data_IF_533637525222
#
_entry.id   IF_533637525222
#
_cell.length_a   1.000
_cell.length_b   1.000
_cell.length_c   1.000
_cell.angle_alpha   90.00
_cell.angle_beta   90.00
_cell.angle_gamma   90.00
#
_symmetry.space_group_name_H-M   'P 1'
#
loop_
_entity.id
_entity.type
_entity.pdbx_description
1 polymer ?
#
# COMPACT_ATOMS: atom_id res chain seq x y z
N UNK A 1 -25.22 8.79 -4.24
CA UNK A 1 -25.71 9.07 -5.44
C UNK A 1 -27.41 7.69 -4.92
N UNK A 2 -28.36 8.17 -5.21
CA UNK A 2 -29.55 7.39 -4.80
C UNK A 2 -29.63 7.23 -6.23
N UNK A 3 -30.35 6.06 -6.90
CA UNK A 3 -31.14 5.59 -7.80
C UNK A 3 -32.69 4.37 -7.67
N UNK A 4 -33.28 5.30 -8.20
CA UNK A 4 -34.36 4.08 -8.45
C UNK A 4 -34.89 3.93 -9.66
N UNK A 5 -36.09 2.69 -9.91
CA UNK A 5 -36.28 2.54 -11.29
C UNK A 5 -37.82 2.56 -11.45
N UNK A 6 -38.23 3.01 -12.22
CA UNK A 6 -40.07 3.61 -12.05
C UNK A 6 -40.13 2.93 -13.69
N UNK A 7 -41.69 1.85 -13.63
CA UNK A 7 -42.35 1.45 -15.06
C UNK A 7 -42.88 2.31 -15.47
N UNK A 8 -42.29 3.17 -17.16
CA UNK A 8 -42.91 4.33 -17.67
C UNK A 8 -43.81 3.22 -18.47
N UNK A 9 -45.76 3.91 -18.52
CA UNK A 9 -46.54 2.96 -19.08
C UNK A 9 -46.11 2.85 -20.59
N UNK A 10 -46.63 1.64 -21.63
CA UNK A 10 -46.59 1.02 -22.91
C UNK A 10 -46.09 1.71 -24.05
N UNK A 11 -44.53 1.85 -23.87
CA UNK A 11 -43.58 2.46 -24.42
C UNK A 11 -42.28 2.06 -24.51
N UNK A 12 -41.57 1.87 -25.16
CA UNK A 12 -40.22 0.82 -24.96
C UNK A 12 -39.23 2.03 -24.01
N UNK A 13 -39.36 2.30 -23.11
CA UNK A 13 -38.13 3.01 -22.03
C UNK A 13 -38.19 2.59 -20.72
N UNK A 14 -37.46 2.33 -19.93
CA UNK A 14 -37.72 2.70 -17.93
C UNK A 14 -37.33 3.84 -18.14
N UNK A 15 -37.55 4.44 -17.09
CA UNK A 15 -37.57 5.74 -16.83
C UNK A 15 -36.61 5.44 -15.16
N UNK A 16 -35.27 6.06 -15.56
CA UNK A 16 -34.52 5.98 -14.66
C UNK A 16 -34.42 7.20 -13.64
N UNK A 17 -34.52 7.57 -12.16
CA UNK A 17 -34.64 7.99 -11.28
C UNK A 17 -33.38 8.29 -10.61
N UNK A 18 -32.71 9.73 -10.14
CA UNK A 18 -31.07 9.27 -9.46
C UNK A 18 -32.07 10.86 -8.69
N UNK A 19 -30.93 10.75 -7.56
CA UNK A 19 -30.52 11.79 -6.61
C UNK A 19 -28.98 12.01 -6.33
N UNK A 20 -28.43 13.08 -5.73
CA UNK A 20 -26.98 12.89 -5.29
C UNK A 20 -27.36 13.42 -3.51
N UNK A 21 -28.70 14.12 -3.08
CA UNK A 21 -28.67 14.66 -1.73
C UNK A 21 -30.36 13.52 -1.65
N UNK A 22 -31.01 12.47 -2.26
CA UNK A 22 -31.95 12.06 -1.61
C UNK A 22 -33.31 12.45 -1.19
N UNK A 23 -33.00 13.74 -1.87
CA UNK A 23 -34.33 14.73 -1.95
C UNK A 23 -34.41 15.79 -3.12
N UNK A 24 -33.51 15.96 -4.26
CA UNK A 24 -33.72 16.37 -5.16
C UNK A 24 -33.32 15.38 -6.36
N UNK A 25 -34.73 14.78 -6.75
CA UNK A 25 -34.86 13.87 -7.73
C UNK A 25 -34.64 14.49 -9.35
N UNK A 26 -33.66 13.53 -10.22
CA UNK A 26 -33.73 13.90 -11.75
C UNK A 26 -34.08 12.74 -12.40
N UNK A 27 -34.14 12.84 -13.51
CA UNK A 27 -35.04 11.38 -14.61
C UNK A 27 -33.92 11.32 -15.87
N UNK A 28 -33.54 10.46 -15.85
CA UNK A 28 -33.04 9.59 -17.55
C UNK A 28 -33.54 8.67 -18.59
N UNK A 29 -33.79 8.55 -19.18
CA UNK A 29 -34.21 7.45 -20.05
C UNK A 29 -33.08 6.29 -20.27
N UNK A 30 -33.22 5.28 -19.88
CA UNK A 30 -32.66 4.02 -20.24
C UNK A 30 -33.01 3.31 -21.35
N UNK A 31 -31.94 2.53 -22.34
CA UNK A 31 -32.74 2.09 -23.49
C UNK A 31 -33.15 0.76 -23.32
N UNK A 32 -33.94 -0.01 -21.79
CA UNK A 32 -34.18 -1.30 -21.62
C UNK A 32 -35.40 -0.94 -20.72
N UNK A 33 -36.09 -2.40 -20.98
CA UNK A 33 -37.24 -2.51 -19.96
C UNK A 33 -36.54 -3.20 -18.65
N UNK A 34 -36.22 -2.28 -17.44
CA UNK A 34 -35.84 -2.90 -16.48
C UNK A 34 -36.49 -3.82 -15.56
N UNK A 35 -35.70 -4.91 -14.84
CA UNK A 35 -36.33 -5.27 -13.66
C UNK A 35 -35.60 -5.55 -13.04
N UNK A 36 -34.17 -4.86 -12.86
CA UNK A 36 -33.37 -5.05 -11.63
C UNK A 36 -32.29 -4.04 -11.78
N UNK A 37 -31.87 -3.59 -10.72
CA UNK A 37 -30.57 -2.58 -10.70
C UNK A 37 -29.53 -2.98 -9.93
N UNK A 38 -28.33 -3.06 -10.17
CA UNK A 38 -27.54 -3.58 -8.95
C UNK A 38 -26.05 -2.31 -9.09
N UNK A 39 -25.51 -2.08 -8.03
CA UNK A 39 -24.01 -1.30 -8.04
C UNK A 39 -23.13 -2.31 -7.23
N UNK A 40 -21.61 -2.86 -8.34
CA UNK A 40 -20.43 -2.97 -8.21
C UNK A 40 -19.43 -2.20 -7.05
N UNK A 41 -20.23 -1.17 -6.66
CA UNK A 41 -19.31 -0.26 -6.12
C UNK A 41 -18.61 0.72 -7.32
N UNK A 42 -18.15 0.11 -8.40
CA UNK A 42 -17.72 1.08 -9.20
C UNK A 42 -18.73 1.54 -10.70
N UNK A 43 -19.48 0.22 -10.67
CA UNK A 43 -20.82 0.75 -11.78
C UNK A 43 -21.64 0.15 -11.24
N UNK A 44 -22.83 0.76 -11.87
CA UNK A 44 -23.91 0.38 -12.09
C UNK A 44 -24.42 -0.61 -12.78
N UNK A 45 -24.83 -2.02 -12.69
CA UNK A 45 -25.62 -2.80 -13.64
C UNK A 45 -27.06 -2.88 -13.98
N UNK A 46 -27.53 -2.49 -14.97
CA UNK A 46 -29.48 -2.58 -15.16
C UNK A 46 -29.50 -4.00 -15.84
N UNK A 47 -30.26 -5.02 -15.70
CA UNK A 47 -31.22 -5.94 -16.54
C UNK A 47 -32.60 -5.81 -17.10
N UNK A 48 -32.83 -6.42 -18.39
CA UNK A 48 -33.82 -6.72 -19.39
C UNK A 48 -34.18 -8.17 -18.59
N UNK A 49 -35.73 -8.14 -18.29
CA UNK A 49 -36.13 -9.53 -17.72
C UNK A 49 -36.95 -10.04 -18.72
N UNK A 50 -37.05 -9.49 -20.30
CA UNK A 50 -38.10 -9.69 -21.19
C UNK A 50 -37.36 -10.08 -22.47
N UNK A 51 -36.57 -9.93 -22.85
CA UNK A 51 -35.57 -10.26 -23.14
C UNK A 51 -34.34 -11.42 -22.78
N UNK A 52 -33.67 -12.54 -23.75
CA UNK A 52 -32.73 -13.25 -23.58
C UNK A 52 -31.34 -12.38 -23.04
N UNK A 53 -30.65 -12.42 -22.22
CA UNK A 53 -29.68 -12.32 -21.68
C UNK A 53 -28.94 -10.83 -22.02
N UNK A 54 -29.63 -9.64 -21.83
CA UNK A 54 -29.51 -8.61 -21.80
C UNK A 54 -29.02 -7.76 -20.54
N UNK A 55 -27.62 -7.53 -20.48
CA UNK A 55 -27.16 -6.54 -19.48
C UNK A 55 -26.71 -5.34 -20.07
N UNK A 56 -26.62 -4.11 -19.05
CA UNK A 56 -26.23 -2.54 -19.67
C UNK A 56 -25.01 -2.39 -18.33
N UNK A 57 -24.04 -1.47 -18.62
CA UNK A 57 -23.29 -1.51 -16.96
C UNK A 57 -23.18 0.44 -17.51
N UNK A 58 -23.23 0.88 -16.57
CA UNK A 58 -22.94 2.78 -16.66
C UNK A 58 -21.61 2.66 -15.42
N UNK A 59 -20.63 3.70 -15.07
CA UNK A 59 -20.16 3.79 -14.42
C UNK A 59 -20.44 4.91 -13.85
N UNK A 60 -21.39 5.46 -13.66
CA UNK A 60 -22.16 6.82 -12.93
C UNK A 60 -23.74 6.17 -12.94
N UNK A 61 -24.10 5.72 -13.35
CA UNK A 61 -25.28 5.07 -13.20
C UNK A 61 -26.55 6.00 -13.86
N UNK A 62 -26.10 6.54 -14.28
CA UNK A 62 -26.47 7.75 -15.27
C UNK A 62 -26.46 8.54 -16.74
N UNK A 63 -25.57 7.71 -17.04
CA UNK A 63 -24.73 8.16 -18.19
C UNK A 63 -23.88 7.06 -18.77
N UNK A 64 -23.91 7.11 -19.97
CA UNK A 64 -22.58 6.15 -20.73
C UNK A 64 -22.79 4.83 -20.32
N UNK A 65 -24.27 4.25 -20.89
CA UNK A 65 -24.76 2.70 -20.74
C UNK A 65 -24.04 2.19 -21.64
N UNK A 66 -23.52 0.96 -21.31
CA UNK A 66 -22.78 0.08 -22.25
C UNK A 66 -23.13 -1.12 -22.47
N UNK A 67 -23.77 -1.95 -23.47
CA UNK A 67 -24.04 -2.90 -23.58
C UNK A 67 -23.14 -4.55 -23.38
N UNK A 68 -23.78 -5.21 -22.33
CA UNK A 68 -22.79 -6.73 -22.07
C UNK A 68 -23.67 -7.73 -22.55
N UNK A 69 -23.04 -8.36 -23.32
CA UNK A 69 -23.77 -9.42 -24.38
C UNK A 69 -23.02 -10.31 -22.98
N UNK A 70 -24.13 -11.13 -22.43
CA UNK A 70 -23.98 -11.88 -21.55
C UNK A 70 -24.20 -13.44 -21.81
N UNK A 71 -24.38 -14.61 -21.04
CA UNK A 71 -24.84 -15.85 -21.64
C UNK A 71 -25.98 -15.71 -22.41
N UNK A 72 -26.80 -16.46 -23.36
CA UNK A 72 -27.87 -16.21 -23.99
C UNK A 72 -29.19 -16.92 -23.20
N UNK A 73 -29.60 -16.77 -22.00
CA UNK A 73 -30.17 -16.89 -20.99
C UNK A 73 -30.80 -16.08 -20.44
N UNK A 74 -32.21 -15.44 -20.36
CA UNK A 74 -32.87 -14.53 -19.73
C UNK A 74 -32.90 -14.55 -18.11
N UNK A 75 -32.93 -13.52 -17.58
CA UNK A 75 -32.47 -12.89 -16.31
C UNK A 75 -34.01 -13.35 -16.04
N UNK A 76 -34.00 -13.50 -14.55
CA UNK A 76 -35.25 -13.24 -13.79
C UNK A 76 -34.89 -12.39 -12.84
N UNK A 77 -36.21 -11.23 -12.24
CA UNK A 77 -36.19 -10.35 -11.86
C UNK A 77 -35.55 -10.06 -10.21
N UNK A 78 -33.96 -10.65 -10.19
CA UNK A 78 -33.29 -11.11 -8.84
C UNK A 78 -31.92 -10.60 -9.84
N UNK A 79 -30.83 -10.30 -9.29
CA UNK A 79 -29.68 -10.06 -8.90
C UNK A 79 -29.07 -9.70 -7.54
N UNK A 80 -27.98 -10.24 -6.97
CA UNK A 80 -27.40 -9.84 -5.76
C UNK A 80 -25.67 -9.77 -6.35
N UNK A 81 -25.21 -8.74 -5.52
CA UNK A 81 -23.89 -8.35 -5.20
C UNK A 81 -22.90 -8.87 -3.95
N UNK A 82 -22.09 -9.86 -4.20
CA UNK A 82 -21.12 -9.70 -3.07
C UNK A 82 -19.80 -9.84 -3.47
N UNK A 83 -18.84 -9.63 -2.55
CA UNK A 83 -17.72 -10.21 -2.77
C UNK A 83 -17.27 -9.58 -4.65
N UNK A 84 -17.46 -8.96 -5.16
CA UNK A 84 -17.23 -8.59 -6.38
C UNK A 84 -17.59 -9.80 -7.72
N UNK A 85 -18.76 -10.42 -7.35
CA UNK A 85 -19.29 -11.23 -7.78
C UNK A 85 -21.19 -10.89 -7.98
N UNK A 86 -21.19 -10.59 -9.70
CA UNK A 86 -22.72 -10.66 -9.40
C UNK A 86 -23.63 -11.89 -9.58
N UNK A 87 -24.54 -12.02 -9.13
CA UNK A 87 -25.18 -13.10 -8.92
C UNK A 87 -26.87 -12.88 -9.84
N UNK A 88 -26.61 -13.49 -10.76
CA UNK A 88 -28.08 -13.06 -11.79
C UNK A 88 -28.99 -14.56 -11.81
N UNK A 89 -30.03 -14.94 -11.64
CA UNK A 89 -31.02 -15.84 -11.46
C UNK A 89 -31.88 -15.52 -13.12
N UNK A 90 -32.17 -16.77 -13.31
CA UNK A 90 -32.67 -17.05 -15.15
C UNK A 90 -34.43 -17.51 -14.61
N UNK A 91 -35.17 -17.00 -15.34
CA UNK A 91 -36.59 -16.91 -15.24
C UNK A 91 -36.85 -18.47 -16.17
N UNK A 92 -37.53 -19.49 -15.01
CA UNK A 92 -37.88 -20.38 -15.29
C UNK A 92 -36.69 -21.89 -15.35
N UNK A 93 -36.76 -22.89 -15.84
CA UNK A 93 -36.21 -23.91 -15.10
C UNK A 93 -34.01 -23.76 -15.62
N UNK A 94 -33.79 -22.86 -16.00
CA UNK A 94 -32.73 -22.63 -16.71
C UNK A 94 -31.65 -22.22 -15.73
N UNK A 95 -30.06 -22.83 -15.85
CA UNK A 95 -29.08 -22.81 -15.05
C UNK A 95 -29.03 -21.21 -14.50
N UNK A 96 -28.24 -20.52 -13.24
CA UNK A 96 -28.36 -19.75 -13.00
C UNK A 96 -26.75 -18.77 -13.59
N UNK A 97 -26.77 -18.23 -13.92
CA UNK A 97 -25.20 -17.59 -14.52
C UNK A 97 -24.64 -16.79 -13.57
N UNK A 98 -23.15 -16.63 -13.57
CA UNK A 98 -22.31 -16.09 -12.48
C UNK A 98 -21.71 -14.94 -13.82
N UNK A 99 -22.05 -13.64 -13.26
CA UNK A 99 -20.80 -12.80 -13.77
C UNK A 99 -19.72 -12.69 -12.39
N UNK A 100 -18.85 -13.23 -13.17
CA UNK A 100 -17.61 -12.82 -11.89
C UNK A 100 -17.68 -11.45 -12.30
N UNK A 101 -17.39 -9.99 -11.73
CA UNK A 101 -16.17 -9.32 -12.40
C UNK A 101 -14.85 -9.94 -12.23
N UNK A 102 -14.47 -9.65 -13.33
CA UNK A 102 -13.34 -9.87 -13.43
C UNK A 102 -12.60 -8.71 -12.64
N UNK A 103 -12.04 -8.41 -11.32
CA UNK A 103 -11.44 -7.82 -10.68
C UNK A 103 -10.40 -7.10 -11.88
N UNK A 104 -10.77 -6.19 -11.87
CA UNK A 104 -9.99 -4.62 -12.56
C UNK A 104 -8.36 -5.38 -11.86
N UNK A 105 -7.71 -5.80 -12.05
CA UNK A 105 -6.12 -6.18 -11.42
C UNK A 105 -6.40 -4.97 -10.13
N UNK A 106 -6.22 -4.74 -9.13
CA UNK A 106 -6.14 -3.84 -7.96
C UNK A 106 -5.26 -3.23 -8.36
N UNK A 107 -5.99 -1.74 -9.27
CA UNK A 107 -4.69 -0.68 -9.60
C UNK A 107 -3.73 -0.55 -8.31
N UNK A 108 -2.63 -1.08 -8.40
CA UNK A 108 -1.96 -0.96 -7.48
C UNK A 108 -1.63 0.74 -6.83
N UNK A 109 -1.89 1.77 -5.67
CA UNK A 109 -1.72 2.13 -5.42
C UNK A 109 -0.44 3.06 -4.74
N UNK A 110 0.46 3.89 -4.98
CA UNK A 110 1.50 4.13 -5.02
C UNK A 110 1.55 4.22 -3.78
N UNK A 111 2.91 3.48 -2.83
CA UNK A 111 3.27 3.49 -1.14
C UNK A 111 3.29 5.32 -0.75
N UNK A 112 3.62 6.48 -1.72
CA UNK A 112 3.49 7.83 -1.77
C UNK A 112 2.60 8.07 -1.52
N UNK A 113 0.99 8.05 -2.29
CA UNK A 113 -0.24 8.55 -1.99
C UNK A 113 -0.31 7.90 -0.81
N UNK A 114 -0.65 6.52 -0.20
CA UNK A 114 -0.90 6.01 0.84
C UNK A 114 -0.37 6.77 1.90
N UNK A 115 0.81 7.10 2.30
CA UNK A 115 1.91 7.70 3.05
C UNK A 115 1.19 9.18 3.51
N UNK A 116 1.23 9.74 1.93
CA UNK A 116 0.52 11.33 1.74
C UNK A 116 -0.90 11.54 2.23
N UNK A 117 -1.39 10.90 1.71
CA UNK A 117 -2.96 10.38 2.77
C UNK A 117 -3.14 9.93 4.19
N UNK A 118 -2.25 9.25 4.24
CA UNK A 118 -2.52 9.32 5.30
C UNK A 118 -2.09 10.16 6.55
N UNK A 119 -0.96 11.18 6.25
CA UNK A 119 -0.30 12.89 6.82
C UNK A 119 -1.24 13.58 6.90
N UNK A 120 -1.64 13.82 5.54
CA UNK A 120 -2.91 14.72 5.60
C UNK A 120 -3.70 14.60 6.31
N UNK A 121 -4.60 13.69 6.97
CA UNK A 121 -5.56 13.83 7.87
C UNK A 121 -5.32 13.99 9.21
N UNK A 122 -4.05 14.35 9.19
CA UNK A 122 -3.77 14.78 10.41
C UNK A 122 -4.41 16.38 10.76
N UNK A 123 -4.93 17.01 9.43
CA UNK A 123 -5.35 18.16 9.33
C UNK A 123 -4.05 19.38 9.96
N UNK A 124 -3.23 19.24 10.42
CA UNK A 124 -1.90 19.96 10.49
C UNK A 124 -0.75 20.08 9.56
N UNK A 125 -0.46 19.37 8.72
CA UNK A 125 0.40 18.89 7.72
C UNK A 125 -0.78 19.32 6.39
N UNK A 126 0.35 20.29 5.75
CA UNK A 126 -0.08 20.55 4.08
C UNK A 126 0.33 19.57 2.98
N UNK A 127 -0.21 19.45 1.64
CA UNK A 127 0.47 18.79 0.80
C UNK A 127 2.26 19.30 1.14
N UNK A 128 2.38 20.33 0.96
CA UNK A 128 4.02 20.64 0.73
C UNK A 128 4.99 20.67 1.55
N UNK A 129 4.16 20.33 2.88
CA UNK A 129 5.38 19.85 4.05
C UNK A 129 5.47 18.42 3.99
N UNK A 130 4.95 17.33 3.16
CA UNK A 130 4.70 16.08 2.74
C UNK A 130 6.05 15.67 2.04
N UNK A 131 7.14 15.23 2.05
CA UNK A 131 8.35 14.54 0.46
C UNK A 131 7.79 13.50 0.23
N UNK A 132 7.26 12.20 -0.07
CA UNK A 132 7.19 10.82 -0.37
C UNK A 132 7.85 10.58 -2.04
N UNK A 133 8.22 11.51 -2.27
CA UNK A 133 9.04 11.54 -3.96
C UNK A 133 9.69 10.26 -4.16
N UNK A 134 10.52 9.91 -2.92
CA UNK A 134 11.23 8.48 -2.46
C UNK A 134 10.78 7.18 -2.86
N UNK A 135 9.40 7.16 -2.20
CA UNK A 135 8.59 6.02 -2.16
C UNK A 135 7.60 5.72 -3.95
N UNK A 136 8.57 5.05 -4.66
CA UNK A 136 8.19 4.71 -5.75
C UNK A 136 7.58 3.31 -5.59
N UNK A 137 7.42 2.59 -4.57
CA UNK A 137 6.79 0.87 -4.72
C UNK A 137 5.34 0.84 -4.69
N UNK A 138 4.63 0.02 -5.28
CA UNK A 138 3.72 -0.27 -5.22
C UNK A 138 2.39 -1.16 -4.18
N UNK A 139 1.45 -0.77 -3.81
CA UNK A 139 0.29 -1.67 -2.69
C UNK A 139 -0.67 -2.06 -3.27
N UNK A 140 -1.11 -3.15 -3.27
CA UNK A 140 -2.17 -3.76 -3.76
C UNK A 140 -3.53 -4.07 -3.14
N UNK A 141 -2.88 -3.41 -1.33
CA UNK A 141 -4.00 -3.47 -1.06
C UNK A 141 -3.16 -3.26 0.81
N UNK A 142 -4.20 -2.72 1.35
CA UNK A 142 -3.54 -1.97 2.48
C UNK A 142 -4.83 -2.02 3.74
N UNK A 143 -5.18 -2.80 4.64
CA UNK A 143 -6.20 -2.33 5.63
C UNK A 143 -5.84 -1.88 6.77
N UNK A 144 -6.61 -0.58 7.42
CA UNK A 144 -6.64 0.02 8.73
C UNK A 144 -7.50 -0.61 9.38
N UNK A 145 -7.84 -1.18 10.37
CA UNK A 145 -8.13 -2.22 11.14
C UNK A 145 -9.17 -1.42 11.96
N UNK A 146 -8.26 -0.85 12.54
CA UNK A 146 -8.64 0.33 13.93
C UNK A 146 -8.35 1.85 13.73
N UNK A 147 -8.97 2.74 14.81
CA UNK A 147 -8.92 4.01 14.88
C UNK A 147 -7.39 3.97 15.95
N UNK A 148 -6.33 4.90 15.74
CA UNK A 148 -5.23 5.07 15.74
C UNK A 148 -4.50 5.84 15.70
N UNK A 149 -3.27 6.36 15.61
CA UNK A 149 -2.83 7.52 15.65
C UNK A 149 -1.83 6.84 14.35
N UNK A 150 -1.73 7.94 13.22
CA UNK A 150 -1.28 8.15 11.64
C UNK A 150 0.00 7.28 12.23
N UNK A 151 0.73 7.66 12.83
CA UNK A 151 2.19 6.98 12.69
C UNK A 151 1.77 4.83 12.89
N UNK A 152 0.97 4.66 13.71
CA UNK A 152 0.43 3.32 14.05
C UNK A 152 0.00 2.67 12.41
N UNK A 153 -0.75 3.90 11.67
CA UNK A 153 -0.98 3.40 10.25
C UNK A 153 -0.26 3.14 9.52
N UNK A 154 1.08 3.81 9.29
CA UNK A 154 2.09 3.91 8.95
C UNK A 154 3.35 2.91 9.26
N UNK A 155 3.21 2.48 10.15
CA UNK A 155 4.04 1.27 10.89
C UNK A 155 4.36 0.12 9.95
N UNK A 156 3.52 -0.36 10.06
CA UNK A 156 3.42 -1.68 8.65
C UNK A 156 3.37 -1.79 7.56
N UNK A 157 3.56 -0.65 6.73
CA UNK A 157 4.09 0.14 5.88
C UNK A 157 5.57 -0.09 5.66
N UNK A 158 6.50 0.71 6.77
CA UNK A 158 7.38 0.56 7.01
C UNK A 158 8.20 -0.92 7.27
N UNK A 159 7.36 -1.73 7.97
CA UNK A 159 7.66 -3.39 8.28
C UNK A 159 7.77 -3.98 6.50
N UNK A 160 7.21 -3.85 5.85
CA UNK A 160 7.01 -4.07 4.14
C UNK A 160 7.99 -3.74 3.47
N UNK A 161 8.11 -2.35 3.40
CA UNK A 161 8.75 -1.24 2.55
C UNK A 161 9.63 -0.80 3.77
N UNK A 162 11.01 -0.92 3.97
CA UNK A 162 11.64 -0.21 5.24
C UNK A 162 11.95 1.39 4.23
N UNK A 163 11.35 2.08 5.17
CA UNK A 163 11.75 3.44 4.75
C UNK A 163 11.84 4.79 6.48
N UNK A 164 12.57 5.63 6.08
CA UNK A 164 12.87 6.19 7.68
C UNK A 164 11.71 7.37 7.20
N UNK A 165 11.43 8.11 8.42
CA UNK A 165 10.34 9.50 8.64
C UNK A 165 11.48 10.61 8.95
N UNK A 166 11.84 11.54 8.33
CA UNK A 166 12.82 12.47 8.96
C UNK A 166 12.21 14.12 8.91
N UNK A 167 12.31 14.43 10.12
CA UNK A 167 11.86 15.96 9.87
C UNK A 167 12.91 16.80 9.27
N UNK A 168 12.75 17.52 8.54
CA UNK A 168 13.48 18.22 7.51
C UNK A 168 13.24 20.00 7.46
N UNK A 169 13.58 20.81 8.73
CA UNK A 169 12.98 21.61 8.72
C UNK A 169 11.20 22.02 9.54
N UNK A 170 10.14 22.17 8.17
CA UNK A 170 9.24 22.20 8.54
C UNK A 170 7.95 21.25 7.60
N UNK A 171 9.16 20.52 6.77
CA UNK A 171 8.57 18.80 6.34
C UNK A 171 9.20 17.93 6.80
N UNK A 172 8.00 16.70 6.26
CA UNK A 172 8.83 15.42 6.74
C UNK A 172 9.06 14.88 5.34
N UNK A 173 10.24 14.29 5.45
CA UNK A 173 10.64 13.35 4.45
C UNK A 173 10.97 11.79 4.43
N UNK A 174 10.40 10.75 3.30
CA UNK A 174 10.18 9.64 3.56
C UNK A 174 11.10 9.38 2.59
N UNK A 175 12.09 8.27 3.18
CA UNK A 175 13.49 7.91 2.68
C UNK A 175 13.43 6.54 2.55
N UNK A 176 13.20 5.64 1.57
CA UNK A 176 13.80 4.11 1.22
C UNK A 176 15.49 4.18 2.07
N UNK A 177 15.31 2.73 3.08
CA UNK A 177 16.70 2.49 3.26
C UNK A 177 17.01 1.57 1.80
N UNK A 178 18.69 1.87 1.84
CA UNK A 178 19.37 1.09 0.77
C UNK A 178 19.24 2.20 -0.72
N UNK A 179 19.40 3.30 -0.18
CA UNK A 179 19.66 4.72 -1.24
C UNK A 179 21.60 4.33 -1.45
N UNK A 180 21.78 5.00 -2.62
CA UNK A 180 23.17 5.18 -3.14
C UNK A 180 23.45 6.61 -2.09
N UNK A 181 25.19 6.53 -1.32
CA UNK A 181 26.32 7.20 -0.71
C UNK A 181 25.55 8.83 -1.76
N UNK A 182 25.73 9.62 -0.86
CA UNK A 182 25.20 11.07 -1.23
C UNK A 182 26.77 12.03 -0.76
N UNK A 183 27.61 10.81 0.36
CA UNK A 183 29.07 11.70 0.07
C UNK A 183 29.77 10.91 0.93
N UNK A 184 30.89 10.89 -0.03
CA UNK A 184 32.30 10.09 0.65
C UNK A 184 32.82 10.89 1.45
N UNK A 185 33.27 10.52 2.78
CA UNK A 185 34.22 11.36 4.17
C UNK A 185 35.89 10.39 3.72
N UNK A 186 36.64 11.19 3.56
CA UNK A 186 37.92 10.68 3.57
C UNK A 186 38.49 10.47 4.72
N UNK A 187 39.09 9.51 5.09
CA UNK A 187 39.94 9.41 6.79
C UNK A 187 40.75 9.92 7.18
N UNK A 188 41.06 11.07 6.56
CA UNK A 188 41.52 12.55 7.28
C UNK A 188 40.78 13.17 7.79
N UNK A 189 39.12 13.13 7.48
CA UNK A 189 37.97 14.08 7.84
C UNK A 189 37.62 13.53 9.52
N UNK A 190 37.95 12.61 10.04
CA UNK A 190 37.27 11.79 10.72
C UNK A 190 38.15 11.91 12.56
N UNK A 191 36.73 12.14 13.14
CA UNK A 191 37.75 12.12 14.54
C UNK A 191 38.23 13.58 14.23
N UNK A 192 37.13 14.97 13.64
CA UNK A 192 38.18 16.06 13.57
C UNK A 192 38.00 16.70 15.38
N UNK A 193 39.26 17.30 15.48
CA UNK A 193 38.98 17.90 17.14
C UNK A 193 38.68 19.27 17.25
N UNK A 194 37.90 19.75 18.10
CA UNK A 194 37.86 21.16 17.94
C UNK A 194 39.24 22.02 17.96
N UNK A 195 39.93 22.01 18.68
CA UNK A 195 40.96 22.48 19.03
C UNK A 195 41.95 22.14 18.58
N UNK A 196 41.73 21.24 17.28
CA UNK A 196 43.31 20.68 16.27
C UNK A 196 44.37 19.96 16.77
N UNK A 197 43.81 19.12 17.61
CA UNK A 197 44.66 18.09 18.50
C UNK A 197 44.60 16.96 17.47
N UNK A 198 45.51 16.06 17.61
CA UNK A 198 45.56 14.92 16.48
C UNK A 198 44.41 13.83 17.15
N UNK A 199 43.88 13.29 15.89
CA UNK A 199 42.87 12.52 16.13
C UNK A 199 42.93 10.85 16.79
N UNK A 200 42.13 10.68 18.11
CA UNK A 200 42.32 9.90 18.75
C UNK A 200 42.00 8.50 18.08
N UNK A 201 40.67 8.10 18.43
CA UNK A 201 39.89 6.98 18.05
C UNK A 201 38.81 7.45 17.02
N UNK A 202 39.81 7.08 15.88
CA UNK A 202 38.52 7.41 14.58
C UNK A 202 37.35 7.05 14.43
N UNK A 203 37.26 5.80 14.93
CA UNK A 203 35.81 5.20 14.69
C UNK A 203 35.54 4.55 15.80
N UNK A 204 34.48 4.83 16.32
CA UNK A 204 33.69 3.94 17.74
C UNK A 204 33.02 3.08 17.11
N UNK A 205 33.03 1.52 17.30
CA UNK A 205 31.91 1.10 16.89
C UNK A 205 31.73 0.19 17.93
N UNK A 206 30.39 0.27 17.91
CA UNK A 206 29.40 -0.90 19.23
C UNK A 206 28.70 -2.12 18.10
N UNK A 207 28.61 -3.33 18.55
CA UNK A 207 28.57 -4.31 17.62
C UNK A 207 27.12 -5.26 19.00
N UNK A 208 26.18 -5.46 18.17
CA UNK A 208 24.98 -6.40 19.40
C UNK A 208 25.49 -7.61 19.25
N UNK A 209 25.27 -8.44 20.33
CA UNK A 209 25.85 -10.15 20.29
C UNK A 209 24.67 -10.83 19.27
N UNK A 210 25.46 -11.39 18.60
CA UNK A 210 24.81 -12.89 17.73
C UNK A 210 23.59 -13.49 18.41
N UNK A 211 23.36 -13.53 19.77
CA UNK A 211 22.38 -14.28 20.26
C UNK A 211 21.14 -13.50 20.35
N UNK A 212 20.96 -12.17 20.50
CA UNK A 212 20.15 -11.47 20.83
C UNK A 212 19.34 -10.94 19.26
N UNK A 213 20.42 -11.14 18.27
CA UNK A 213 19.42 -11.45 16.52
C UNK A 213 18.68 -12.32 16.83
N UNK A 214 17.61 -11.99 15.70
CA UNK A 214 16.41 -12.60 15.22
C UNK A 214 17.16 -14.15 14.16
N UNK A 215 16.87 -15.30 14.55
CA UNK A 215 17.36 -15.99 13.68
C UNK A 215 15.86 -16.67 12.88
N UNK A 216 15.14 -16.08 12.92
CA UNK A 216 13.96 -15.91 12.06
C UNK A 216 12.61 -15.07 12.13
N UNK A 217 12.47 -14.44 11.11
CA UNK A 217 11.59 -13.50 11.06
C UNK A 217 10.16 -13.80 10.07
N UNK A 218 9.10 -14.03 10.97
CA UNK A 218 7.91 -14.37 9.95
C UNK A 218 6.82 -13.55 9.65
N UNK A 219 6.34 -12.94 8.69
CA UNK A 219 5.15 -12.00 8.52
C UNK A 219 4.15 -12.58 8.18
N UNK A 220 3.02 -12.06 9.14
CA UNK A 220 1.27 -12.31 8.39
C UNK A 220 0.90 -11.56 7.58
N UNK A 221 0.38 -11.93 6.34
CA UNK A 221 -0.07 -11.10 5.90
C UNK A 221 -1.27 -11.63 4.94
N UNK A 222 -2.30 -10.81 4.20
CA UNK A 222 -3.27 -11.07 3.06
C UNK A 222 -2.86 -11.82 2.00
N UNK A 223 -2.99 -12.42 1.87
CA UNK A 223 -2.81 -13.61 0.60
C UNK A 223 -3.88 -12.70 -0.83
N UNK A 224 -3.20 -12.75 -1.96
CA UNK A 224 -3.66 -12.18 -3.19
C UNK A 224 -4.16 -13.31 -3.39
N UNK A 225 -3.74 -14.38 -3.64
CA UNK A 225 -4.03 -15.18 -4.61
C UNK A 225 -4.90 -16.28 -3.75
N UNK A 226 -5.26 -16.28 -2.23
CA UNK A 226 -6.02 -16.94 -1.36
C UNK A 226 -7.30 -15.90 -0.87
N UNK A 227 -8.56 -15.38 -1.48
CA UNK A 227 -8.95 -14.30 -1.51
C UNK A 227 -8.83 -13.42 -0.10
N UNK A 228 -7.62 -13.19 0.32
CA UNK A 228 -7.34 -12.38 1.04
C UNK A 228 -7.10 -13.13 2.18
N UNK A 229 -7.35 -14.13 2.16
CA UNK A 229 -6.90 -15.35 3.58
C UNK A 229 -5.68 -14.57 4.52
N UNK A 230 -5.81 -14.68 5.60
CA UNK A 230 -4.26 -15.04 6.40
C UNK A 230 -3.08 -15.67 6.49
N UNK A 231 -2.39 -15.60 6.03
CA UNK A 231 -0.98 -16.37 5.56
C UNK A 231 0.45 -16.01 6.31
N UNK A 232 1.17 -16.89 6.26
CA UNK A 232 2.59 -16.64 6.99
C UNK A 232 3.70 -16.83 6.21
N UNK A 233 4.73 -15.99 5.73
CA UNK A 233 5.65 -16.53 5.59
C UNK A 233 6.90 -16.51 6.26
N UNK A 234 8.16 -17.19 6.05
CA UNK A 234 9.19 -16.62 7.04
C UNK A 234 10.56 -16.84 6.42
N UNK A 235 11.52 -16.20 6.97
CA UNK A 235 13.16 -15.94 6.58
C UNK A 235 13.60 -17.23 7.72
N UNK A 236 14.54 -17.51 7.59
CA UNK A 236 15.51 -18.10 8.42
C UNK A 236 17.02 -18.37 8.65
N UNK A 237 17.76 -18.16 9.09
CA UNK A 237 19.41 -18.08 9.42
C UNK A 237 19.45 -19.51 10.18
N UNK A 238 20.47 -20.31 8.98
CA UNK A 238 20.54 -21.70 9.78
C UNK A 238 21.93 -21.54 10.79
N UNK A 239 22.84 -20.57 10.32
CA UNK A 239 24.49 -20.29 10.43
C UNK A 239 24.64 -19.61 11.84
N UNK A 240 23.76 -20.04 12.84
CA UNK A 240 23.94 -18.73 13.86
C UNK A 240 23.49 -18.97 15.27
N UNK A 241 24.58 -18.90 16.26
CA UNK A 241 23.72 -18.83 17.76
C UNK A 241 22.23 -18.42 18.03
N UNK A 242 21.96 -17.84 17.20
CA UNK A 242 20.68 -16.70 17.74
C UNK A 242 19.49 -17.92 17.76
N UNK A 243 18.66 -17.63 18.75
CA UNK A 243 17.20 -18.62 19.11
C UNK A 243 15.97 -17.90 18.84
N UNK A 244 16.37 -16.22 18.64
CA UNK A 244 15.11 -15.58 19.23
C UNK A 244 14.43 -15.48 17.47
N UNK A 245 12.97 -15.42 17.45
CA UNK A 245 11.80 -15.30 16.07
C UNK A 245 11.34 -13.48 16.95
N UNK A 246 11.34 -13.18 15.38
CA UNK A 246 10.13 -11.58 14.80
C UNK A 246 9.34 -12.21 14.49
N UNK A 247 7.98 -11.66 15.18
CA UNK A 247 6.69 -11.84 14.17
C UNK A 247 6.65 -10.60 13.40
N UNK A 248 5.91 -10.49 12.60
CA UNK A 248 5.42 -8.95 12.09
C UNK A 248 4.10 -9.09 11.48
N UNK A 249 3.05 -8.80 12.06
CA UNK A 249 1.26 -8.66 11.83
C UNK A 249 1.38 -7.57 10.31
N UNK A 250 1.85 -7.86 9.14
CA UNK A 250 1.07 -6.79 8.09
C UNK A 250 -0.23 -6.71 7.48
N UNK A 251 -1.19 -6.02 7.71
CA UNK A 251 -2.48 -6.00 7.22
C UNK A 251 -2.16 -5.67 5.51
N UNK A 252 -0.83 -6.21 4.59
CA UNK A 252 -0.97 -5.96 3.37
C UNK A 252 -1.20 -7.14 2.99
N UNK A 253 -2.00 -6.66 1.31
CA UNK A 253 -2.23 -7.58 0.23
C UNK A 253 -0.64 -8.17 -0.64
N UNK A 254 -0.20 -9.18 -0.41
CA UNK A 254 1.07 -9.70 -0.45
C UNK A 254 0.26 -11.13 -1.53
N UNK A 255 1.60 -11.12 -2.76
CA UNK A 255 1.97 -12.80 -2.89
C UNK A 255 2.75 -13.57 -2.02
N UNK A 256 2.64 -14.70 -2.24
CA UNK A 256 3.57 -15.67 -1.09
C UNK A 256 4.68 -15.76 -1.30
N UNK A 257 5.17 -15.20 -2.36
CA UNK A 257 6.48 -14.93 -2.81
C UNK A 257 6.98 -13.85 -2.52
N UNK A 258 6.18 -12.75 -2.69
CA UNK A 258 6.56 -11.19 -2.09
C UNK A 258 6.90 -11.17 -0.42
N UNK A 259 6.14 -12.20 -0.15
CA UNK A 259 6.10 -12.29 1.55
C UNK A 259 7.44 -12.72 1.94
N UNK A 260 7.55 -13.67 0.88
CA UNK A 260 9.06 -14.61 1.75
C UNK A 260 10.20 -13.79 1.53
N UNK A 261 10.23 -12.91 0.12
CA UNK A 261 11.35 -11.94 -0.33
C UNK A 261 11.35 -11.09 0.89
N UNK A 262 9.99 -10.50 1.35
CA UNK A 262 10.11 -9.11 2.60
C UNK A 262 10.81 -9.65 4.09
N UNK A 263 9.90 -11.24 4.04
CA UNK A 263 11.08 -11.67 5.15
C UNK A 263 12.30 -11.78 5.33
N UNK A 264 13.22 -12.27 4.28
CA UNK A 264 14.19 -12.12 3.42
C UNK A 264 15.04 -10.43 3.66
N UNK A 265 14.30 -9.50 3.07
CA UNK A 265 15.18 -8.66 3.33
C UNK A 265 14.95 -8.15 5.24
N UNK A 266 13.91 -8.16 5.42
CA UNK A 266 14.19 -7.74 6.83
C UNK A 266 15.33 -8.39 7.89
N UNK A 267 15.20 -9.87 8.24
CA UNK A 267 16.17 -10.48 8.51
C UNK A 267 17.62 -10.34 8.56
N UNK A 268 17.52 -9.83 6.61
CA UNK A 268 19.40 -9.24 6.31
C UNK A 268 19.61 -8.16 7.03
N UNK A 269 18.66 -7.04 7.24
CA UNK A 269 18.20 -5.74 7.71
C UNK A 269 18.93 -5.73 9.39
N UNK A 270 18.45 -7.16 10.11
CA UNK A 270 18.49 -7.04 11.13
C UNK A 270 19.92 -7.64 11.87
N UNK A 271 20.46 -8.33 10.79
CA UNK A 271 22.09 -8.69 10.65
C UNK A 271 23.15 -7.74 10.26
N UNK A 272 22.52 -6.84 9.96
CA UNK A 272 23.07 -5.82 8.68
C UNK A 272 23.46 -4.61 9.83
N UNK A 273 22.50 -4.08 10.14
CA UNK A 273 22.36 -3.29 10.94
C UNK A 273 22.83 -3.33 12.30
N UNK A 274 23.16 -4.46 12.87
CA UNK A 274 23.57 -4.97 14.52
C UNK A 274 24.98 -4.48 14.82
N UNK A 275 25.54 -3.73 13.84
CA UNK A 275 26.61 -2.47 14.58
C UNK A 275 26.51 -1.33 13.71
N UNK A 276 26.75 -0.80 15.03
CA UNK A 276 26.10 1.24 15.21
C UNK A 276 28.11 1.74 15.38
N UNK A 277 28.21 2.71 14.41
CA UNK A 277 29.37 3.30 14.37
C UNK A 277 29.08 4.88 14.62
N UNK A 278 29.33 5.50 15.75
CA UNK A 278 29.90 7.21 15.80
C UNK A 278 31.40 7.45 15.38
N UNK A 279 30.92 8.26 14.58
CA UNK A 279 32.00 9.36 14.26
C UNK A 279 31.29 10.77 14.32
N UNK A 280 32.91 11.51 14.67
CA UNK A 280 33.01 12.95 14.82
C UNK A 280 33.68 13.30 13.29
N UNK A 281 32.61 14.35 12.57
CA UNK A 281 33.46 14.89 11.48
C UNK A 281 33.46 16.51 11.78
N UNK A 282 33.74 17.24 10.92
CA UNK A 282 34.08 19.02 10.66
C UNK A 282 32.38 19.65 10.40
N UNK A 283 32.34 20.77 10.39
CA UNK A 283 31.14 21.56 10.36
C UNK A 283 31.19 21.00 8.41
N UNK A 284 31.72 21.16 7.69
CA UNK A 284 31.71 21.19 6.57
C UNK A 284 30.80 20.24 5.82
N UNK A 285 30.28 18.82 6.42
CA UNK A 285 29.44 17.90 6.73
C UNK A 285 27.79 18.02 7.44
N UNK A 286 27.89 19.42 8.02
CA UNK A 286 26.38 20.14 8.22
C UNK A 286 25.01 19.80 7.18
N UNK A 287 25.45 19.97 5.91
CA UNK A 287 24.51 19.54 5.16
C UNK A 287 23.99 18.10 5.40
N UNK A 288 24.51 17.15 5.99
CA UNK A 288 23.90 15.84 6.00
C UNK A 288 22.72 15.92 6.74
N UNK A 289 21.92 14.91 6.36
CA UNK A 289 20.73 14.33 7.44
C UNK A 289 20.67 13.21 7.75
N UNK A 290 19.78 12.88 8.95
CA UNK A 290 19.60 11.45 9.12
C UNK A 290 19.05 10.77 8.31
N UNK A 291 18.97 9.42 7.63
CA UNK A 291 19.01 8.68 6.86
C UNK A 291 19.96 9.10 5.46
N UNK A 292 20.43 9.85 5.30
CA UNK A 292 21.46 10.08 4.24
C UNK A 292 22.65 8.68 4.64
N UNK A 293 22.87 7.90 3.09
CA UNK A 293 24.05 7.43 3.46
C UNK A 293 25.11 7.76 2.81
N UNK A 294 26.26 7.37 3.52
CA UNK A 294 27.80 8.02 3.33
C UNK A 294 28.38 7.08 3.27
N UNK A 295 29.87 7.18 2.44
CA UNK A 295 30.63 6.18 1.89
C UNK A 295 31.77 6.93 2.88
N UNK A 296 32.31 5.82 3.95
CA UNK A 296 33.47 6.62 4.80
C UNK A 296 34.71 5.77 4.37
N UNK A 297 35.62 6.42 3.83
CA UNK A 297 37.36 5.72 3.40
C UNK A 297 37.76 5.50 4.56
N UNK A 298 38.44 4.33 4.92
CA UNK A 298 38.89 3.68 5.87
C UNK A 298 40.82 3.05 5.49
N UNK A 299 41.49 2.76 6.30
CA UNK A 299 42.86 2.24 6.19
C UNK A 299 42.47 0.85 5.65
N UNK A 300 41.49 0.05 5.85
CA UNK A 300 41.15 -1.32 5.63
C UNK A 300 39.84 -1.41 4.02
N UNK A 301 39.39 -0.16 3.88
CA UNK A 301 38.85 -0.03 2.32
C UNK A 301 37.39 0.96 3.07
N UNK A 302 36.61 0.98 1.95
CA UNK A 302 35.08 1.74 2.06
C UNK A 302 34.05 1.05 2.99
N UNK A 303 33.39 1.77 4.00
CA UNK A 303 32.15 1.72 4.16
C UNK A 303 31.18 2.13 4.04
N UNK A 304 30.47 1.95 3.83
CA UNK A 304 28.85 2.31 3.63
C UNK A 304 28.13 2.38 4.89
N UNK A 305 27.41 3.49 5.45
CA UNK A 305 26.90 3.96 6.55
C UNK A 305 25.81 4.65 5.84
N UNK A 306 24.74 4.17 6.87
CA UNK A 306 23.75 5.08 7.02
C UNK A 306 23.29 5.68 8.42
N UNK A 307 23.18 7.66 8.26
CA UNK A 307 23.29 8.30 9.37
C UNK A 307 21.80 8.00 9.78
N UNK A 308 21.93 7.69 11.19
CA UNK A 308 20.67 7.14 12.55
C UNK A 308 20.39 8.31 13.29
N UNK A 309 21.29 9.38 13.58
CA UNK A 309 21.27 10.91 14.01
C UNK A 309 22.73 11.46 14.05
N UNK A 310 22.14 12.96 14.72
CA UNK A 310 23.52 13.55 14.36
C UNK A 310 23.73 14.33 15.69
N UNK A 311 24.18 15.27 16.49
CA UNK A 311 24.49 15.54 17.25
C UNK A 311 25.40 16.61 16.74
N UNK A 312 25.07 18.35 17.20
CA UNK A 312 25.86 18.63 17.81
C UNK A 312 26.66 19.50 18.56
#
# INVERSE_FOLDING_TARGET
LYIGVGTGGSGYGALMVWSDDGITWNQTSVPIREYWLISDGDNVWAGDGGVVGTCYYSPDGVTGWTYYDGPNQGISHEAWYANSLIVAVPSGSGQGFRITKQSSSSIPVDLADIVSAECLRSGILSAGDIDTAALTQEVRGYRIAAVGSIRSAIEPLQGSWPFDVIPDGYDIRFQPRGSSSVATIPAADLDCQPDGSPPGIQIKTAREMDTQLPRRVTINYLDADREYDNCAQHAERLNTPAINAVVLDLPIVLTATEAAGKAEVLLYLYWLERQDVELTLPPTYNHLQPGDVVTVETDDGNISLRITAISY
#
